data_IF_283637447529
#
_entry.id   IF_283637447529
#
_cell.length_a   1.000
_cell.length_b   1.000
_cell.length_c   1.000
_cell.angle_alpha   90.00
_cell.angle_beta   90.00
_cell.angle_gamma   90.00
#
_symmetry.space_group_name_H-M   'P 1'
#
loop_
_entity.id
_entity.type
_entity.pdbx_description
1 polymer ?
#
# COMPACT_ATOMS: atom_id res chain seq x y z
N UNK A 1 3.56 11.37 9.08
CA UNK A 1 3.06 12.06 8.22
C UNK A 1 3.48 13.55 9.41
N UNK A 2 4.21 14.33 8.82
CA UNK A 2 4.70 15.39 9.22
C UNK A 2 3.56 16.95 9.34
N UNK A 3 3.32 16.71 8.21
CA UNK A 3 1.63 17.75 8.51
C UNK A 3 0.74 17.68 9.44
N UNK A 4 0.18 16.85 9.97
CA UNK A 4 -0.87 16.07 10.42
C UNK A 4 -0.28 14.96 11.67
N UNK A 5 0.52 14.81 11.55
CA UNK A 5 0.87 13.25 13.05
C UNK A 5 0.09 12.02 12.12
N UNK A 6 -0.45 12.16 11.22
CA UNK A 6 -1.16 10.85 10.90
C UNK A 6 0.09 9.58 10.81
N UNK A 7 -0.23 8.64 10.80
CA UNK A 7 0.88 7.33 11.05
C UNK A 7 0.44 6.21 10.61
N UNK A 8 1.17 5.47 10.09
CA UNK A 8 0.76 3.70 9.25
C UNK A 8 1.32 3.06 10.05
N UNK A 9 1.43 1.82 10.61
CA UNK A 9 2.20 0.72 10.72
C UNK A 9 3.36 0.15 9.88
N UNK A 10 4.31 0.05 10.12
CA UNK A 10 5.27 -0.80 9.45
C UNK A 10 6.76 -1.43 9.99
N UNK A 11 7.19 -2.33 9.02
CA UNK A 11 8.13 -2.96 9.59
C UNK A 11 9.61 -1.94 9.61
N UNK A 12 10.34 -2.07 10.37
CA UNK A 12 11.49 -1.62 11.01
C UNK A 12 12.78 -2.19 10.81
N UNK A 13 12.83 -1.92 9.04
CA UNK A 13 13.96 -2.81 8.43
C UNK A 13 14.86 -1.79 7.85
N UNK A 14 16.47 -2.02 7.66
CA UNK A 14 17.31 -0.97 7.35
C UNK A 14 16.91 -0.42 6.26
N UNK A 15 16.24 -0.41 5.19
CA UNK A 15 15.14 0.29 4.14
C UNK A 15 14.22 1.56 4.80
N UNK A 16 14.21 0.95 5.96
CA UNK A 16 12.49 1.57 6.52
C UNK A 16 12.51 2.98 5.97
N UNK A 17 13.02 3.52 5.99
CA UNK A 17 12.76 5.09 5.31
C UNK A 17 12.62 5.38 4.19
N UNK A 18 13.85 4.54 3.08
CA UNK A 18 12.92 4.38 2.06
C UNK A 18 11.58 3.84 1.61
N UNK A 19 11.20 3.16 1.90
CA UNK A 19 9.75 2.99 2.23
C UNK A 19 8.68 3.41 2.64
N UNK A 20 8.96 4.40 3.72
CA UNK A 20 8.50 5.28 4.39
C UNK A 20 7.87 6.24 3.19
N UNK A 21 9.22 6.70 2.36
CA UNK A 21 8.54 7.92 1.42
C UNK A 21 7.98 7.12 0.15
N UNK A 22 7.92 6.08 -0.10
CA UNK A 22 7.89 5.29 -0.73
C UNK A 22 6.13 5.19 -0.70
N UNK A 23 5.75 4.84 0.60
CA UNK A 23 4.51 4.90 0.95
C UNK A 23 3.27 6.01 0.90
N UNK A 24 4.55 7.36 1.18
CA UNK A 24 3.73 8.21 1.16
C UNK A 24 4.62 9.13 0.42
N UNK A 25 4.45 8.90 -1.25
CA UNK A 25 5.05 10.38 -1.44
C UNK A 25 4.66 11.58 -2.14
N UNK A 26 3.73 11.81 -1.21
CA UNK A 26 3.11 13.79 -1.68
C UNK A 26 2.83 13.70 -0.40
N UNK A 27 3.69 13.71 0.59
CA UNK A 27 3.34 14.48 1.78
C UNK A 27 4.97 13.77 2.98
N UNK A 28 5.71 14.53 3.30
CA UNK A 28 6.87 14.39 4.40
C UNK A 28 6.74 13.37 5.16
N UNK A 29 6.57 12.28 5.20
CA UNK A 29 7.09 11.09 6.17
C UNK A 29 8.47 10.89 6.92
N UNK A 30 7.95 10.72 8.20
CA UNK A 30 9.50 10.00 8.77
C UNK A 30 9.20 9.01 9.41
N UNK A 31 10.36 7.89 9.46
CA UNK A 31 10.30 6.65 10.72
C UNK A 31 10.38 7.47 12.11
N UNK A 32 9.48 6.96 13.01
CA UNK A 32 9.58 6.96 14.32
C UNK A 32 9.28 4.98 14.82
N UNK A 33 10.20 4.93 16.07
CA UNK A 33 10.81 3.58 16.17
C UNK A 33 10.55 3.51 17.73
N UNK A 34 9.57 2.46 18.29
CA UNK A 34 9.34 2.59 19.82
C UNK A 34 8.92 0.92 19.96
N UNK A 35 8.17 0.53 21.27
CA UNK A 35 8.00 -0.23 21.93
C UNK A 35 6.66 -1.19 21.33
N UNK A 36 6.21 -0.48 20.67
CA UNK A 36 4.78 -0.57 19.75
C UNK A 36 3.55 0.05 20.47
N UNK A 37 3.42 1.53 20.76
CA UNK A 37 2.56 1.88 20.69
C UNK A 37 3.42 3.92 20.28
N UNK A 38 2.43 4.52 19.56
CA UNK A 38 3.32 5.59 18.91
C UNK A 38 3.65 6.58 19.63
N UNK A 39 3.16 6.80 20.94
CA UNK A 39 3.21 7.73 21.95
C UNK A 39 4.80 7.31 22.89
N UNK A 40 5.65 6.78 22.53
CA UNK A 40 6.54 6.50 23.12
C UNK A 40 7.59 6.19 21.85
N UNK A 41 7.44 6.34 20.91
CA UNK A 41 7.92 6.50 19.59
C UNK A 41 8.74 7.99 19.38
N UNK A 42 10.10 7.75 18.93
CA UNK A 42 10.97 8.55 18.20
C UNK A 42 11.64 8.43 17.37
N UNK A 43 12.42 9.35 16.50
CA UNK A 43 12.96 9.19 15.06
C UNK A 43 14.24 9.13 15.13
N UNK A 44 14.98 8.54 14.54
CA UNK A 44 16.14 8.62 14.69
C UNK A 44 17.34 9.54 14.96
N UNK A 45 16.83 10.64 15.35
CA UNK A 45 17.14 12.28 15.54
C UNK A 45 17.16 12.18 17.48
N UNK A 46 16.43 10.91 17.53
CA UNK A 46 15.82 11.17 19.15
C UNK A 46 14.60 12.10 19.45
N UNK A 47 14.30 12.59 18.55
CA UNK A 47 12.83 13.49 19.00
C UNK A 47 11.69 12.24 18.77
N UNK A 48 10.70 12.82 20.08
CA UNK A 48 9.66 11.63 20.23
C UNK A 48 8.51 12.72 19.15
N UNK A 49 7.77 11.43 19.07
CA UNK A 49 6.44 11.59 17.94
C UNK A 49 5.59 12.72 18.30
N UNK A 50 5.72 12.84 20.02
CA UNK A 50 4.54 13.80 20.78
C UNK A 50 5.26 14.88 20.51
N UNK A 51 6.32 15.26 19.93
CA UNK A 51 6.85 16.40 20.26
C UNK A 51 7.38 17.03 18.68
N UNK A 52 6.64 16.55 18.30
CA UNK A 52 6.68 17.68 16.60
C UNK A 52 5.17 18.18 16.53
N UNK A 53 5.72 19.55 15.75
CA UNK A 53 4.29 20.19 15.64
C UNK A 53 3.01 19.83 15.82
N UNK A 54 2.48 19.08 14.97
CA UNK A 54 1.66 18.74 14.23
C UNK A 54 1.10 16.64 14.77
N UNK A 55 1.82 16.61 16.01
CA UNK A 55 1.27 15.69 16.83
C UNK A 55 -0.04 15.41 16.78
N UNK A 56 -0.51 14.11 16.70
CA UNK A 56 -1.93 14.08 16.72
C UNK A 56 -3.62 14.46 16.18
N UNK A 57 -2.65 15.43 15.35
CA UNK A 57 -3.59 16.35 14.93
C UNK A 57 -4.89 16.03 14.07
N UNK A 58 -4.38 14.57 13.27
CA UNK A 58 -5.03 13.88 12.17
C UNK A 58 -6.83 13.05 13.28
N UNK A 59 -6.61 13.27 14.68
CA UNK A 59 -7.20 12.68 15.87
C UNK A 59 -8.63 13.78 15.88
N UNK A 60 -8.35 14.88 15.80
CA UNK A 60 -9.50 15.80 15.60
C UNK A 60 -9.76 16.71 14.58
N UNK A 61 -8.59 16.53 13.31
CA UNK A 61 -9.01 17.19 12.34
C UNK A 61 -8.16 16.29 11.14
N UNK A 62 -8.59 15.92 10.07
CA UNK A 62 -8.40 15.41 8.58
C UNK A 62 -8.16 17.00 7.72
N UNK A 63 -7.00 16.56 7.10
CA UNK A 63 -6.70 17.65 6.08
C UNK A 63 -6.20 17.00 5.09
N UNK A 64 -7.15 17.54 3.74
CA UNK A 64 -7.27 17.14 2.49
C UNK A 64 -5.77 17.20 1.70
N UNK A 65 -5.63 18.70 2.46
CA UNK A 65 -4.13 18.81 1.88
C UNK A 65 -2.54 18.31 2.57
N UNK A 66 -2.88 17.38 3.32
CA UNK A 66 -2.36 16.18 3.63
C UNK A 66 -2.01 15.42 3.55
N UNK A 67 -1.97 14.62 2.22
CA UNK A 67 -2.52 13.18 1.78
C UNK A 67 -0.95 12.37 1.41
N UNK A 68 -0.73 11.17 1.51
CA UNK A 68 0.26 10.13 0.96
C UNK A 68 -0.35 9.81 -0.52
N UNK A 69 -1.87 9.59 -0.65
CA UNK A 69 -2.01 9.37 -1.49
C UNK A 69 -2.51 10.32 -3.13
N UNK A 70 -2.43 11.88 -2.62
CA UNK A 70 -3.22 12.47 -3.15
C UNK A 70 -4.54 13.08 -3.35
N UNK A 71 -5.14 11.42 -2.75
CA UNK A 71 -6.22 11.40 -2.67
C UNK A 71 -7.19 11.38 -1.94
N UNK A 72 -7.15 12.96 -0.77
CA UNK A 72 -7.82 13.18 0.62
C UNK A 72 -7.04 12.64 1.57
N UNK A 73 -7.53 12.59 2.74
CA UNK A 73 -6.56 12.91 3.92
C UNK A 73 -5.66 11.36 4.97
N UNK A 74 -6.81 10.26 4.23
CA UNK A 74 -6.10 9.03 4.52
C UNK A 74 -5.46 7.88 3.40
N UNK A 75 -4.74 7.39 4.24
CA UNK A 75 -4.20 6.27 3.13
C UNK A 75 -2.48 6.14 2.86
N UNK A 76 -2.07 5.43 1.99
CA UNK A 76 -0.79 5.15 1.43
C UNK A 76 -1.02 4.81 0.36
N UNK A 77 -0.02 4.71 -0.36
CA UNK A 77 0.24 4.56 -1.90
C UNK A 77 0.76 3.10 -1.65
N UNK A 78 -0.15 2.19 -2.44
CA UNK A 78 0.46 0.62 -2.81
C UNK A 78 1.90 0.71 -3.65
N UNK A 79 2.48 0.17 -2.98
CA UNK A 79 3.90 0.01 -4.13
C UNK A 79 3.85 -0.12 -5.38
N UNK A 80 3.84 0.14 -6.82
CA UNK A 80 4.21 -0.65 -8.24
C UNK A 80 4.26 -1.99 -7.84
N UNK A 81 3.23 -3.05 -8.69
CA UNK A 81 3.07 -3.91 -8.33
C UNK A 81 4.43 -4.62 -9.05
N UNK A 82 5.10 -3.74 -10.10
CA UNK A 82 6.32 -4.53 -10.33
C UNK A 82 7.38 -4.77 -9.09
N UNK A 83 7.60 -4.18 -8.01
CA UNK A 83 8.42 -3.79 -7.15
C UNK A 83 7.77 -4.48 -5.72
N UNK A 84 6.74 -5.00 -5.73
CA UNK A 84 5.64 -5.01 -4.34
C UNK A 84 6.35 -6.77 -4.01
N UNK A 85 7.53 -6.98 -2.96
CA UNK A 85 8.32 -8.35 -2.61
C UNK A 85 7.32 -9.13 -2.23
N UNK A 86 6.54 -8.52 -1.69
CA UNK A 86 5.12 -9.93 -0.45
C UNK A 86 4.87 -10.52 -1.60
N UNK A 87 4.70 -10.67 -3.17
CA UNK A 87 3.75 -11.04 -4.22
C UNK A 87 4.34 -12.41 -4.45
N UNK A 88 3.07 -13.54 -3.84
CA UNK A 88 3.41 -14.49 -4.13
C UNK A 88 2.54 -15.40 -4.89
N UNK A 89 2.99 -16.59 -5.82
CA UNK A 89 2.27 -17.01 -7.01
C UNK A 89 0.81 -17.37 -5.94
N UNK A 90 -0.04 -16.69 -6.75
CA UNK A 90 -1.78 -17.26 -7.15
C UNK A 90 -2.42 -16.04 -6.57
N UNK A 91 -1.70 -15.33 -5.98
CA UNK A 91 -2.22 -13.49 -5.49
C UNK A 91 -3.16 -12.79 -6.61
N UNK A 92 -4.24 -12.45 -6.24
CA UNK A 92 -5.21 -11.72 -7.51
C UNK A 92 -4.80 -10.68 -6.73
N UNK A 93 -4.54 -9.38 -8.06
CA UNK A 93 -4.11 -8.37 -7.91
C UNK A 93 -5.19 -7.59 -8.68
N UNK A 94 -5.81 -5.90 -8.82
CA UNK A 94 -6.27 -5.42 -8.76
C UNK A 94 -5.31 -4.41 -9.82
N UNK A 95 -5.94 -4.50 -11.33
CA UNK A 95 -5.15 -3.55 -11.76
C UNK A 95 -6.04 -2.43 -12.47
N UNK A 96 -5.85 -1.30 -13.32
CA UNK A 96 -6.31 -0.96 -14.49
C UNK A 96 -7.08 -1.29 -15.22
N UNK A 97 -6.71 -2.32 -15.92
CA UNK A 97 -6.92 -3.28 -16.79
C UNK A 97 -7.56 -4.54 -16.53
N UNK A 98 -8.21 -4.46 -15.59
CA UNK A 98 -8.72 -5.89 -14.27
C UNK A 98 -7.94 -6.75 -13.64
N UNK A 99 -8.61 -7.37 -12.57
CA UNK A 99 -7.84 -8.36 -11.96
C UNK A 99 -6.70 -8.86 -12.97
N UNK A 100 -5.20 -9.37 -12.21
CA UNK A 100 -4.40 -10.08 -12.87
C UNK A 100 -3.93 -11.36 -11.56
N UNK A 101 -3.79 -11.93 -12.06
CA UNK A 101 -3.15 -13.61 -10.93
C UNK A 101 -1.27 -12.98 -11.31
N UNK A 102 -0.60 -13.18 -10.09
CA UNK A 102 0.80 -12.52 -9.93
C UNK A 102 1.27 -14.60 -10.09
N UNK A 103 1.86 -14.61 -11.20
CA UNK A 103 2.43 -15.91 -11.44
C UNK A 103 4.18 -15.59 -12.26
N UNK A 104 5.31 -15.87 -10.93
CA UNK A 104 6.50 -15.72 -11.58
C UNK A 104 7.02 -16.91 -11.44
N UNK A 105 7.79 -16.74 -12.48
CA UNK A 105 9.02 -18.13 -12.13
C UNK A 105 10.23 -18.24 -11.32
N UNK A 106 10.57 -16.91 -11.03
CA UNK A 106 11.84 -16.12 -10.03
C UNK A 106 11.22 -15.19 -8.61
N UNK A 107 10.29 -14.88 -8.53
CA UNK A 107 9.58 -14.34 -7.90
C UNK A 107 10.62 -13.16 -7.23
N UNK A 108 11.48 -12.67 -8.06
CA UNK A 108 12.46 -11.67 -7.79
C UNK A 108 11.59 -10.30 -8.52
N UNK A 109 12.02 -9.28 -8.00
CA UNK A 109 11.69 -7.99 -8.56
C UNK A 109 12.81 -7.65 -9.04
N UNK A 110 12.50 -6.29 -10.02
CA UNK A 110 11.65 -6.34 -10.79
C UNK A 110 10.71 -7.35 -11.45
N UNK A 111 9.51 -7.76 -11.22
CA UNK A 111 8.26 -8.54 -11.57
C UNK A 111 8.25 -7.62 -13.21
N UNK A 112 8.54 -8.73 -13.85
CA UNK A 112 8.23 -8.95 -15.40
C UNK A 112 6.59 -8.31 -15.68
N UNK A 113 6.34 -7.84 -16.28
CA UNK A 113 4.61 -7.72 -16.95
C UNK A 113 4.14 -9.27 -17.29
N UNK A 114 5.04 -9.78 -17.57
CA UNK A 114 4.62 -11.43 -18.21
C UNK A 114 4.29 -12.24 -16.72
N UNK A 115 4.51 -11.49 -15.82
CA UNK A 115 3.87 -12.51 -14.25
C UNK A 115 2.72 -12.27 -13.76
N UNK A 116 2.09 -10.99 -14.61
CA UNK A 116 0.87 -10.65 -14.36
C UNK A 116 -0.21 -10.86 -15.12
N UNK A 117 -0.80 -12.37 -15.22
CA UNK A 117 -1.80 -12.78 -16.57
C UNK A 117 -3.05 -13.07 -16.06
N UNK A 118 -4.10 -12.82 -17.15
CA UNK A 118 -5.50 -12.79 -16.70
C UNK A 118 -5.86 -14.37 -15.80
N UNK A 119 -7.11 -13.76 -14.87
CA UNK A 119 -7.61 -15.10 -14.17
C UNK A 119 -7.77 -16.64 -15.13
N UNK A 120 -8.44 -16.20 -16.16
CA UNK A 120 -8.28 -17.58 -16.61
C UNK A 120 -7.61 -18.20 -17.20
N UNK A 121 -5.97 -17.61 -17.72
CA UNK A 121 -5.26 -18.44 -17.47
C UNK A 121 -4.05 -18.71 -17.00
N UNK A 122 -4.81 -18.33 -15.94
CA UNK A 122 -4.11 -18.70 -14.48
C UNK A 122 -3.98 -20.47 -14.24
N UNK A 123 -2.66 -20.98 -14.14
CA UNK A 123 -3.21 -22.57 -14.21
C UNK A 123 -3.34 -23.06 -12.12
N UNK A 124 -3.04 -22.22 -11.46
CA UNK A 124 -3.11 -22.35 -9.70
C UNK A 124 -4.59 -22.44 -9.63
N UNK A 125 -5.81 -21.43 -9.98
CA UNK A 125 -7.00 -20.74 -10.08
C UNK A 125 -7.37 -22.29 -10.11
N UNK A 126 -8.90 -22.55 -9.14
CA UNK A 126 -9.60 -23.75 -9.18
C UNK A 126 -10.84 -22.77 -10.28
N UNK A 127 -11.95 -23.50 -10.77
CA UNK A 127 -12.59 -23.17 -12.09
C UNK A 127 -13.45 -22.23 -11.20
N UNK A 128 -14.10 -22.67 -10.21
CA UNK A 128 -15.22 -21.99 -9.22
C UNK A 128 -14.47 -20.91 -9.06
N UNK A 129 -13.25 -20.66 -8.25
CA UNK A 129 -12.33 -18.73 -7.82
C UNK A 129 -12.53 -18.26 -9.45
N UNK A 130 -12.23 -19.21 -10.48
CA UNK A 130 -11.93 -17.79 -11.78
C UNK A 130 -13.14 -17.21 -11.97
N UNK A 131 -14.41 -18.52 -11.83
CA UNK A 131 -16.21 -18.43 -12.13
C UNK A 131 -16.48 -16.93 -11.25
N UNK A 132 -15.89 -16.44 -9.72
CA UNK A 132 -16.55 -15.94 -8.92
C UNK A 132 -15.66 -14.58 -9.28
N UNK A 133 -14.50 -14.66 -9.69
CA UNK A 133 -13.48 -13.10 -10.00
C UNK A 133 -13.99 -12.33 -11.42
N UNK A 134 -14.77 -13.57 -12.61
CA UNK A 134 -15.52 -13.20 -13.43
C UNK A 134 -16.85 -12.45 -13.32
N UNK A 135 -17.51 -12.98 -11.96
CA UNK A 135 -19.05 -12.28 -11.49
C UNK A 135 -18.60 -11.00 -10.97
N UNK A 136 -17.47 -10.75 -10.06
CA UNK A 136 -16.83 -9.58 -9.76
C UNK A 136 -16.88 -8.49 -10.54
N UNK A 137 -15.98 -8.90 -11.72
CA UNK A 137 -15.76 -7.88 -12.67
C UNK A 137 -16.93 -7.28 -13.33
N UNK A 138 -17.73 -8.21 -13.84
CA UNK A 138 -18.94 -8.00 -14.31
C UNK A 138 -20.05 -7.04 -13.49
N UNK A 139 -19.76 -7.41 -12.06
CA UNK A 139 -20.65 -6.35 -11.43
C UNK A 139 -19.83 -5.08 -10.91
N UNK A 140 -18.43 -5.02 -10.79
CA UNK A 140 -17.91 -3.77 -10.84
C UNK A 140 -18.11 -2.70 -12.14
N UNK A 141 -18.10 -3.68 -13.23
CA UNK A 141 -18.30 -2.59 -14.65
C UNK A 141 -20.22 -1.96 -14.65
N UNK A 142 -20.46 -2.72 -14.21
CA UNK A 142 -22.07 -1.83 -14.25
C UNK A 142 -21.89 -0.80 -12.97
N UNK A 143 -21.33 -0.72 -11.42
CA UNK A 143 -21.27 -0.17 -10.97
C UNK A 143 -20.66 1.49 -11.32
N UNK A 144 -19.56 1.32 -12.33
CA UNK A 144 -19.08 2.39 -12.88
C UNK A 144 -19.37 2.96 -13.80
N UNK A 145 -20.51 2.95 -14.30
CA UNK A 145 -21.12 3.28 -15.93
C UNK A 145 -22.10 4.20 -15.11
N UNK A 146 -21.79 5.33 -14.47
CA UNK A 146 -22.71 6.60 -13.81
C UNK A 146 -21.97 7.77 -14.13
#
# INVERSE_FOLDING_TARGET
>A
RMCDGHYFPMSTTEDADAKCAAFCPNAEARVFRGGGVIDDAASADGRSYSAIPNAYLYRTKLQDTCSCTGKGPLGVVSPALEYDDTLRNGDIVMTKDGPRVFQSKTGITPHPASAFVPPDDARRLSRDLKARIKELELAGSVAGGG
#
